data_IF_300928254086
#
_entry.id   IF_300928254086
#
_cell.length_a   1.000
_cell.length_b   1.000
_cell.length_c   1.000
_cell.angle_alpha   90.00
_cell.angle_beta   90.00
_cell.angle_gamma   90.00
#
_symmetry.space_group_name_H-M   'P 1'
#
loop_
_entity.id
_entity.type
_entity.pdbx_description
1 polymer ?
#
# COMPACT_ATOMS: atom_id res chain seq x y z
N UNK A 1 -47.82 4.65 39.47
CA UNK A 1 -46.63 5.75 39.53
C UNK A 1 -45.23 4.97 38.80
N UNK A 2 -45.01 5.63 37.58
CA UNK A 2 -43.87 5.25 36.86
C UNK A 2 -42.74 6.31 37.28
N UNK A 3 -41.73 5.35 38.51
CA UNK A 3 -40.91 6.38 38.61
C UNK A 3 -39.89 6.18 37.60
N UNK A 4 -39.68 7.00 36.09
CA UNK A 4 -38.91 7.18 35.09
C UNK A 4 -37.71 7.72 36.14
N UNK A 5 -36.49 7.10 36.71
CA UNK A 5 -35.08 7.38 36.86
C UNK A 5 -34.57 7.82 35.53
N UNK A 6 -34.06 8.59 35.33
CA UNK A 6 -33.58 9.53 34.19
C UNK A 6 -31.79 9.41 34.48
N UNK A 7 -31.25 9.30 33.06
CA UNK A 7 -29.81 9.47 33.40
C UNK A 7 -29.23 10.50 33.67
N UNK A 8 -28.82 10.39 35.03
CA UNK A 8 -28.28 11.12 35.57
C UNK A 8 -27.04 12.56 35.03
N UNK A 9 -26.85 13.53 34.95
CA UNK A 9 -25.37 14.36 33.89
C UNK A 9 -24.23 13.94 34.68
N UNK A 10 -24.18 13.28 35.79
CA UNK A 10 -22.87 12.61 36.48
C UNK A 10 -22.61 11.24 35.38
N UNK A 11 -23.47 10.64 34.65
CA UNK A 11 -23.64 9.44 34.22
C UNK A 11 -22.78 9.71 33.03
N UNK A 12 -23.54 10.67 32.12
CA UNK A 12 -23.14 11.25 31.06
C UNK A 12 -21.25 11.98 31.36
N UNK A 13 -21.05 12.64 31.89
CA UNK A 13 -19.75 12.91 32.20
C UNK A 13 -18.98 11.75 32.34
N UNK A 14 -19.02 10.69 33.32
CA UNK A 14 -18.13 9.56 33.26
C UNK A 14 -17.95 9.01 31.74
N UNK A 15 -19.05 8.99 31.41
CA UNK A 15 -19.28 8.16 29.46
C UNK A 15 -18.01 8.76 28.37
N UNK A 16 -18.39 9.91 28.60
CA UNK A 16 -17.50 11.41 27.89
C UNK A 16 -16.15 11.06 28.32
N UNK A 17 -15.71 11.03 29.55
CA UNK A 17 -14.66 10.59 30.54
C UNK A 17 -13.72 9.06 29.97
N UNK A 18 -14.36 8.35 29.76
CA UNK A 18 -14.40 6.78 29.37
C UNK A 18 -13.80 7.30 27.54
N UNK A 19 -15.01 7.52 26.79
CA UNK A 19 -14.74 7.75 25.35
C UNK A 19 -13.68 8.44 25.18
N UNK A 20 -13.29 9.26 25.94
CA UNK A 20 -12.00 10.51 25.61
C UNK A 20 -10.39 9.84 25.55
N UNK A 21 -10.81 8.93 26.74
CA UNK A 21 -9.72 8.16 27.39
C UNK A 21 -9.17 6.61 26.16
N UNK A 22 -10.28 6.22 25.63
CA UNK A 22 -10.58 5.13 24.63
C UNK A 22 -9.68 5.79 23.24
N UNK A 23 -9.88 6.97 22.88
CA UNK A 23 -9.67 7.86 21.74
C UNK A 23 -8.24 8.24 21.67
N UNK A 24 -7.94 8.43 22.58
CA UNK A 24 -6.28 8.48 22.89
C UNK A 24 -5.50 7.20 22.73
N UNK A 25 -6.02 6.16 23.13
CA UNK A 25 -5.35 4.69 23.42
C UNK A 25 -5.34 4.30 21.40
N UNK A 26 -6.32 4.67 21.06
CA UNK A 26 -6.72 4.29 19.70
C UNK A 26 -5.61 4.49 18.64
N UNK A 27 -6.02 5.77 18.75
CA UNK A 27 -5.33 6.66 18.07
C UNK A 27 -3.67 6.40 17.41
N UNK A 28 -2.66 5.98 18.58
CA UNK A 28 -1.25 5.71 18.41
C UNK A 28 -1.35 4.20 17.89
N UNK A 29 -1.94 3.61 18.45
CA UNK A 29 -1.88 1.83 17.76
C UNK A 29 -2.40 1.82 16.21
N UNK A 30 -3.18 2.93 15.72
CA UNK A 30 -4.04 2.60 14.56
C UNK A 30 -3.02 3.25 13.26
N UNK A 31 -2.35 4.58 13.92
CA UNK A 31 -1.57 4.74 13.18
C UNK A 31 -0.11 4.14 12.44
N UNK A 32 0.49 3.19 13.24
CA UNK A 32 1.68 2.30 12.66
C UNK A 32 0.79 1.35 11.49
N UNK A 33 -0.13 1.03 11.33
CA UNK A 33 -0.87 0.47 10.42
C UNK A 33 -1.10 0.68 8.76
N UNK A 34 -0.86 1.92 8.68
CA UNK A 34 -1.24 2.71 7.77
C UNK A 34 0.52 2.73 6.66
N UNK A 35 1.29 3.28 7.16
CA UNK A 35 2.55 3.05 6.66
C UNK A 35 2.98 1.53 5.73
N UNK A 36 2.76 0.80 7.38
CA UNK A 36 3.12 -0.96 6.60
C UNK A 36 2.39 -1.33 5.95
N UNK A 37 1.03 -0.75 5.86
CA UNK A 37 0.67 -1.17 4.46
C UNK A 37 0.25 -0.93 3.10
N UNK A 38 0.78 0.94 2.93
CA UNK A 38 1.54 1.21 1.75
C UNK A 38 2.54 0.74 1.23
N UNK A 39 3.90 0.16 2.04
CA UNK A 39 4.84 -0.33 1.74
C UNK A 39 4.58 -1.99 0.95
N UNK A 40 3.81 -2.63 1.60
CA UNK A 40 3.47 -3.87 1.31
C UNK A 40 2.46 -4.19 -0.26
N UNK A 41 1.70 -2.88 -0.18
CA UNK A 41 1.12 -2.13 -1.57
C UNK A 41 2.20 -2.12 -2.64
N UNK A 42 3.06 -1.16 -2.50
CA UNK A 42 4.14 -0.80 -3.48
C UNK A 42 4.82 -2.12 -4.21
N UNK A 43 5.27 -2.88 -2.95
CA UNK A 43 5.83 -4.40 -3.58
C UNK A 43 4.53 -5.20 -4.10
N UNK A 44 3.84 -5.64 -3.81
CA UNK A 44 2.36 -6.20 -4.79
C UNK A 44 2.32 -5.55 -6.10
N UNK A 45 2.47 -3.98 -6.17
CA UNK A 45 2.83 -3.37 -7.40
C UNK A 45 3.42 -3.79 -8.42
N UNK A 46 4.83 -3.86 -7.56
CA UNK A 46 6.35 -4.01 -8.44
C UNK A 46 6.68 -5.40 -9.07
N UNK A 47 5.97 -6.51 -8.25
CA UNK A 47 5.91 -7.70 -8.40
C UNK A 47 4.57 -7.97 -9.88
N UNK A 48 3.48 -7.14 -10.01
CA UNK A 48 2.46 -7.63 -10.71
C UNK A 48 3.26 -6.59 -12.03
N UNK A 49 4.04 -5.28 -11.69
CA UNK A 49 4.36 -4.74 -13.23
C UNK A 49 5.47 -5.88 -13.53
N UNK A 50 6.01 -6.41 -12.47
CA UNK A 50 7.17 -7.39 -13.02
C UNK A 50 7.21 -8.32 -14.16
N UNK A 51 5.69 -8.80 -13.56
CA UNK A 51 4.69 -9.82 -14.50
C UNK A 51 4.67 -9.33 -15.83
N UNK A 52 4.27 -8.12 -15.89
CA UNK A 52 3.75 -7.47 -17.58
C UNK A 52 5.40 -6.99 -18.26
N UNK A 53 6.37 -6.42 -17.48
CA UNK A 53 7.22 -6.41 -18.06
C UNK A 53 7.47 -7.69 -18.89
N UNK A 54 7.57 -8.94 -17.88
CA UNK A 54 7.87 -10.33 -18.48
C UNK A 54 7.05 -10.29 -19.98
N UNK A 55 5.68 -10.23 -20.07
CA UNK A 55 4.20 -10.82 -20.84
C UNK A 55 5.15 -9.71 -22.10
N UNK A 56 5.50 -8.50 -21.54
CA UNK A 56 5.91 -7.66 -22.81
C UNK A 56 7.18 -8.35 -23.59
N UNK A 57 7.54 -8.70 -22.57
CA UNK A 57 9.62 -9.17 -23.76
C UNK A 57 9.69 -10.96 -24.02
N UNK A 58 8.30 -11.42 -23.76
CA UNK A 58 7.53 -12.63 -24.73
C UNK A 58 6.63 -12.21 -25.76
N UNK A 59 6.04 -11.20 -26.19
CA UNK A 59 5.18 -10.44 -27.67
C UNK A 59 6.43 -10.00 -28.18
N UNK A 60 7.36 -9.22 -27.40
CA UNK A 60 7.94 -8.22 -28.26
C UNK A 60 9.60 -8.39 -28.79
N UNK A 61 9.62 -9.39 -27.40
CA UNK A 61 11.37 -10.30 -27.53
C UNK A 61 12.22 -9.17 -27.14
N UNK A 62 11.56 -8.10 -26.59
CA UNK A 62 12.54 -6.59 -25.99
C UNK A 62 11.98 -6.42 -24.80
N UNK A 63 12.85 -5.83 -23.71
CA UNK A 63 12.29 -5.36 -22.33
C UNK A 63 11.70 -3.82 -22.90
N UNK A 64 10.63 -3.59 -21.76
CA UNK A 64 10.00 -2.68 -21.86
C UNK A 64 11.48 -1.15 -21.28
N UNK A 65 11.52 -0.22 -21.85
CA UNK A 65 12.61 1.10 -21.24
C UNK A 65 12.04 1.81 -20.36
N UNK A 66 10.57 1.90 -20.59
CA UNK A 66 9.76 3.10 -19.59
C UNK A 66 8.22 2.40 -19.21
N UNK A 67 7.94 2.72 -18.05
CA UNK A 67 6.62 2.34 -17.75
C UNK A 67 5.53 2.86 -18.69
N UNK A 68 5.90 4.31 -19.52
CA UNK A 68 4.62 4.45 -19.85
C UNK A 68 4.76 3.39 -21.75
N UNK A 69 6.02 2.63 -21.94
CA UNK A 69 5.83 1.73 -23.26
C UNK A 69 5.15 0.59 -22.71
N UNK A 70 4.91 0.17 -21.68
CA UNK A 70 4.05 -1.03 -20.88
C UNK A 70 2.45 -0.30 -21.03
N UNK A 71 2.44 0.66 -20.83
CA UNK A 71 0.81 1.56 -21.07
C UNK A 71 0.43 1.81 -22.24
N UNK A 72 1.18 2.41 -23.35
CA UNK A 72 0.96 2.61 -24.67
C UNK A 72 0.74 1.08 -25.01
N UNK A 73 1.25 0.40 -25.04
CA UNK A 73 1.03 -1.56 -25.08
C UNK A 73 0.17 -1.95 -24.52
N UNK A 74 -0.79 -1.34 -23.57
CA UNK A 74 -1.86 -1.54 -23.07
C UNK A 74 -1.65 -3.22 -22.18
N UNK A 75 -0.42 -3.47 -21.84
CA UNK A 75 -0.25 -3.79 -20.38
C UNK A 75 -0.60 -3.14 -18.92
N UNK A 76 -0.16 -2.09 -18.91
CA UNK A 76 -0.64 -1.02 -17.91
C UNK A 76 -1.42 -0.34 -18.31
N UNK A 77 -2.46 0.49 -17.26
CA UNK A 77 -3.15 1.57 -17.10
C UNK A 77 -2.91 2.33 -16.62
N UNK A 78 -3.24 3.88 -17.62
CA UNK A 78 -2.65 4.83 -17.21
C UNK A 78 -2.76 5.06 -15.69
N UNK A 79 -3.89 5.41 -15.08
CA UNK A 79 -3.59 5.42 -13.84
C UNK A 79 -3.06 4.73 -12.39
N UNK A 80 -2.74 3.82 -13.25
CA UNK A 80 -1.52 2.46 -12.52
C UNK A 80 0.41 2.86 -12.29
N UNK A 81 0.28 4.08 -12.16
CA UNK A 81 1.96 4.31 -12.89
C UNK A 81 2.60 4.81 -11.36
N UNK A 82 2.26 4.76 -10.51
CA UNK A 82 2.66 4.98 -9.40
C UNK A 82 1.93 4.18 -7.87
N UNK A 83 2.89 3.79 -6.92
CA UNK A 83 2.99 3.45 -5.67
C UNK A 83 1.43 4.01 -4.74
N UNK A 84 0.79 3.14 -4.21
CA UNK A 84 0.10 3.90 -2.85
C UNK A 84 0.41 4.88 -2.41
N UNK A 85 1.64 4.36 -1.83
CA UNK A 85 2.90 5.66 -1.39
C UNK A 85 3.02 6.95 -1.91
N UNK A 86 3.36 6.95 -3.02
CA UNK A 86 3.58 7.97 -3.99
C UNK A 86 4.84 7.81 -4.83
N UNK A 87 5.61 6.89 -4.37
CA UNK A 87 6.83 6.38 -4.96
C UNK A 87 6.33 6.36 -6.39
N UNK A 88 7.36 6.67 -7.32
CA UNK A 88 7.70 6.26 -8.23
C UNK A 88 8.47 5.00 -9.16
N UNK A 89 7.98 4.24 -9.55
CA UNK A 89 8.16 3.13 -10.35
C UNK A 89 9.23 2.64 -11.81
N UNK A 90 10.38 2.53 -11.61
CA UNK A 90 11.17 2.40 -12.85
C UNK A 90 11.85 1.20 -13.28
N UNK A 91 11.47 1.18 -14.58
CA UNK A 91 12.22 -0.33 -15.50
C UNK A 91 13.52 -0.10 -15.34
N UNK A 92 14.78 -1.13 -15.06
CA UNK A 92 15.62 -1.16 -15.44
C UNK A 92 16.24 -1.44 -17.13
N UNK A 93 17.32 -1.55 -17.36
CA UNK A 93 17.86 -2.44 -19.08
C UNK A 93 17.48 -3.48 -18.68
N UNK A 94 17.93 -4.08 -17.44
CA UNK A 94 17.31 -5.80 -17.79
C UNK A 94 16.13 -6.19 -17.19
N UNK A 95 15.09 -5.21 -17.42
CA UNK A 95 13.66 -5.89 -17.44
C UNK A 95 13.67 -5.84 -15.82
N UNK A 96 14.65 -5.42 -14.55
CA UNK A 96 14.18 -5.44 -13.59
C UNK A 96 13.08 -3.88 -12.86
N UNK A 97 12.04 -4.24 -11.80
CA UNK A 97 11.38 -3.29 -11.90
C UNK A 97 11.57 -2.67 -9.85
N UNK A 98 12.09 -1.49 -9.96
CA UNK A 98 12.50 -0.67 -8.89
C UNK A 98 11.66 0.48 -7.95
N UNK A 99 11.87 0.51 -6.89
CA UNK A 99 11.11 2.10 -6.66
C UNK A 99 12.23 3.00 -6.40
N UNK A 100 11.98 4.27 -7.47
CA UNK A 100 12.79 5.52 -7.13
C UNK A 100 12.86 6.18 -5.45
N UNK A 101 12.45 5.88 -4.72
CA UNK A 101 12.32 6.17 -3.61
C UNK A 101 12.70 5.58 -2.31
N UNK A 102 13.47 4.28 -2.65
CA UNK A 102 14.08 3.58 -1.42
C UNK A 102 15.20 2.52 -1.94
N UNK A 103 16.24 2.50 -1.99
CA UNK A 103 17.72 2.13 -2.52
C UNK A 103 17.90 0.91 -0.93
N UNK A 104 17.28 0.96 -0.49
CA UNK A 104 17.15 -0.07 0.40
C UNK A 104 16.41 -1.37 0.81
N UNK A 105 15.21 -1.55 -0.25
CA UNK A 105 14.69 -3.07 0.98
C UNK A 105 14.29 -3.99 -0.77
N UNK A 106 14.85 -4.13 -1.32
CA UNK A 106 15.06 -5.56 -2.73
C UNK A 106 15.46 -6.77 -1.16
N UNK A 107 14.56 -6.72 -0.27
CA UNK A 107 14.99 -8.04 0.62
C UNK A 107 15.05 -8.97 -0.52
N UNK A 108 15.78 -9.84 -1.33
CA UNK A 108 16.28 -10.91 -1.68
C UNK A 108 15.04 -12.22 -1.38
N UNK A 109 14.12 -12.58 -1.55
CA UNK A 109 14.00 -14.05 -1.30
C UNK A 109 12.88 -14.89 -2.83
N UNK A 110 14.05 -14.97 -3.75
CA UNK A 110 13.60 -15.69 -4.39
C UNK A 110 14.90 -16.83 -3.97
N UNK A 111 14.11 -17.91 -2.96
CA UNK A 111 14.59 -19.75 -2.36
C UNK A 111 13.55 -20.06 -1.86
N UNK A 112 12.47 -21.22 -2.55
CA UNK A 112 11.80 -22.01 -2.30
C UNK A 112 10.98 -22.26 -0.75
N UNK A 113 9.62 -22.57 -0.63
CA UNK A 113 9.30 -23.73 -0.39
C UNK A 113 8.39 -24.51 -0.91
N UNK A 114 8.32 -25.98 -1.46
CA UNK A 114 7.93 -26.50 -1.53
C UNK A 114 6.27 -26.74 -2.29
#
# INVERSE_FOLDING_TARGET
MNNSKGFTLIEMLIVLLIISVLILITIPNVTKHFATIDEKGCEAYVNMVQGQVEAYRIDQKKFPTSINELVEASYLKENETTCPNGDLVIIQEDGSVVVDGDGAKVSENVSGQS
#
